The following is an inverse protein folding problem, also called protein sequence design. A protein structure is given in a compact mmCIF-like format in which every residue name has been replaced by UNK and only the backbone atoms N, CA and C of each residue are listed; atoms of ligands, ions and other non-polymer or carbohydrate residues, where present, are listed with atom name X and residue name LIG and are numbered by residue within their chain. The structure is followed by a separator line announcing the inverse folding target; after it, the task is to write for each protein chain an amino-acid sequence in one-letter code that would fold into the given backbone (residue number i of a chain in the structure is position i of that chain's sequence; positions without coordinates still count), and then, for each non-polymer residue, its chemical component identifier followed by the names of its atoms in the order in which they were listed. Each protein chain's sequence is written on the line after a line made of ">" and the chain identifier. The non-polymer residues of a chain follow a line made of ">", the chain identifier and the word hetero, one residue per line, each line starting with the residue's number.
data_IF_374586721213
#
_entry.id   IF_374586721213
#
_cell.length_a   1.000
_cell.length_b   1.000
_cell.length_c   1.000
_cell.angle_alpha   90.00
_cell.angle_beta   90.00
_cell.angle_gamma   90.00
#
_symmetry.space_group_name_H-M   'P 1'
#
loop_
_entity.id
_entity.type
_entity.pdbx_description
1 polymer ?
#
# COMPACT_ATOMS: atom_id res chain seq x y z
N UNK A 1 -4.01 -3.82 -25.41
CA UNK A 1 -2.61 -2.21 -25.01
C UNK A 1 -1.63 -2.26 -24.46
N UNK A 2 -0.64 -2.02 -24.64
CA UNK A 2 0.66 -1.84 -23.75
C UNK A 2 0.61 -1.01 -22.09
N UNK A 3 -0.12 -1.43 -21.29
CA UNK A 3 -0.07 -0.77 -19.84
C UNK A 3 1.39 -0.39 -19.23
N UNK A 4 2.28 -0.96 -19.67
CA UNK A 4 3.05 -0.95 -18.79
C UNK A 4 3.88 0.18 -18.27
N UNK A 5 3.78 1.08 -19.32
CA UNK A 5 4.01 2.86 -18.38
C UNK A 5 3.41 3.03 -17.32
N UNK A 6 1.96 3.34 -17.55
CA UNK A 6 0.90 3.74 -16.21
C UNK A 6 1.01 2.91 -15.39
N UNK A 7 1.35 1.50 -15.10
CA UNK A 7 1.58 0.15 -13.95
C UNK A 7 2.55 0.93 -13.16
N UNK A 8 4.07 1.26 -14.12
CA UNK A 8 5.29 1.80 -13.75
C UNK A 8 5.35 2.89 -12.99
N UNK A 9 4.60 3.72 -13.11
CA UNK A 9 3.83 5.34 -12.79
C UNK A 9 3.64 5.22 -11.94
N UNK A 10 2.38 4.32 -11.30
CA UNK A 10 1.41 4.12 -10.12
C UNK A 10 2.02 3.48 -9.15
N UNK A 11 3.26 2.04 -9.65
CA UNK A 11 3.09 1.58 -8.50
C UNK A 11 4.83 1.72 -8.08
N UNK A 12 5.22 2.89 -8.62
CA UNK A 12 6.58 3.58 -8.45
C UNK A 12 5.33 5.17 -7.48
N UNK A 13 4.19 5.45 -7.80
CA UNK A 13 3.58 6.34 -7.01
C UNK A 13 3.95 7.49 -7.26
N UNK A 14 4.56 7.41 -8.62
CA UNK A 14 4.18 9.28 -9.60
C UNK A 14 2.96 9.10 -10.18
N UNK A 15 1.96 9.48 -9.74
CA UNK A 15 0.60 9.45 -9.90
C UNK A 15 0.08 10.59 -10.87
N UNK A 16 0.75 11.95 -10.71
CA UNK A 16 0.52 12.88 -11.52
C UNK A 16 0.66 12.42 -13.25
N UNK A 17 2.11 11.39 -13.34
CA UNK A 17 2.24 11.18 -14.44
C UNK A 17 1.18 10.30 -14.79
N UNK A 18 0.80 8.94 -14.22
CA UNK A 18 -0.37 8.19 -14.56
C UNK A 18 -1.33 9.06 -15.35
N UNK A 19 -1.79 10.50 -14.65
CA UNK A 19 -3.03 10.87 -15.06
C UNK A 19 -2.57 11.48 -16.70
N UNK A 20 -1.36 11.54 -16.69
CA UNK A 20 -1.16 12.42 -17.83
C UNK A 20 -0.94 11.31 -19.22
N UNK A 21 -0.47 10.05 -18.70
CA UNK A 21 -0.52 9.07 -19.91
C UNK A 21 -1.80 8.69 -20.44
N UNK A 22 -2.42 8.54 -19.09
CA UNK A 22 -3.80 8.11 -19.39
C UNK A 22 -4.86 9.53 -20.37
N UNK A 23 -4.55 10.92 -19.95
CA UNK A 23 -5.16 11.81 -20.71
C UNK A 23 -4.97 11.98 -22.46
N UNK A 24 -3.33 11.14 -22.45
CA UNK A 24 -3.00 10.66 -24.04
C UNK A 24 -3.76 9.80 -25.10
N UNK A 25 -4.47 8.86 -24.17
CA UNK A 25 -5.41 8.11 -25.24
C UNK A 25 -6.51 8.19 -25.25
N UNK A 26 -6.82 7.89 -26.52
CA UNK A 26 -8.19 8.26 -27.10
C UNK A 26 -8.98 7.18 -26.45
N UNK A 27 -10.14 8.02 -25.86
CA UNK A 27 -11.15 6.97 -25.39
C UNK A 27 -10.98 5.67 -24.08
N UNK A 28 -10.41 6.46 -23.05
CA UNK A 28 -9.77 5.63 -21.98
C UNK A 28 -10.63 5.04 -20.94
N UNK A 29 -12.05 5.67 -21.37
CA UNK A 29 -13.39 5.43 -20.12
C UNK A 29 -13.97 3.88 -20.58
N UNK A 30 -13.67 3.46 -22.07
CA UNK A 30 -14.20 2.38 -22.24
C UNK A 30 -13.28 1.03 -21.81
N UNK A 31 -12.26 1.42 -21.70
CA UNK A 31 -10.98 0.41 -20.75
C UNK A 31 -11.02 0.32 -19.28
N UNK A 32 -11.43 -0.46 -18.53
CA UNK A 32 -11.71 -0.74 -17.08
C UNK A 32 -10.08 -0.82 -16.62
N UNK A 33 -9.11 -0.82 -16.67
CA UNK A 33 -7.70 -0.91 -16.70
C UNK A 33 -7.25 0.69 -16.50
N UNK A 34 -7.72 1.48 -17.57
CA UNK A 34 -7.49 2.91 -17.55
C UNK A 34 -8.04 3.82 -16.57
N UNK A 35 -9.42 3.15 -16.70
CA UNK A 35 -10.35 3.70 -15.52
C UNK A 35 -10.01 3.41 -13.96
N UNK A 36 -9.59 2.10 -13.81
CA UNK A 36 -8.91 1.99 -12.34
C UNK A 36 -8.14 2.48 -12.02
N UNK A 37 -6.43 2.92 -13.00
CA UNK A 37 -5.29 3.54 -12.14
C UNK A 37 -5.60 4.79 -12.40
N UNK A 38 -6.26 5.29 -13.09
CA UNK A 38 -7.21 6.77 -13.12
C UNK A 38 -8.22 7.69 -11.69
N UNK A 39 -8.93 6.56 -11.45
CA UNK A 39 -9.30 6.69 -10.61
C UNK A 39 -9.05 6.67 -9.38
N UNK A 40 -7.81 5.76 -9.34
CA UNK A 40 -7.07 5.78 -7.66
C UNK A 40 -6.37 6.89 -7.51
N UNK A 41 -5.95 6.88 -8.85
CA UNK A 41 -4.63 8.07 -8.73
C UNK A 41 -5.22 9.61 -8.48
N UNK A 42 -6.60 9.66 -9.09
CA UNK A 42 -7.18 10.69 -8.58
C UNK A 42 -7.62 11.26 -6.76
N UNK A 43 -7.91 9.45 -6.65
CA UNK A 43 -7.84 9.56 -5.11
C UNK A 43 -6.72 9.81 -4.18
N UNK A 44 -5.62 9.42 -4.30
CA UNK A 44 -4.21 9.23 -3.62
C UNK A 44 -3.82 11.22 -3.66
N UNK A 45 -4.20 11.83 -4.72
CA UNK A 45 -4.01 13.51 -5.48
C UNK A 45 -5.07 14.15 -4.67
N UNK A 46 -5.82 13.61 -3.99
CA UNK A 46 -7.06 14.50 -3.35
C UNK A 46 -7.82 15.15 -4.79
N UNK A 47 -7.82 14.45 -5.92
CA UNK A 47 -8.89 15.10 -7.15
C UNK A 47 -9.85 13.83 -7.70
N UNK A 48 -10.06 13.54 -6.96
CA UNK A 48 -11.30 12.40 -7.38
C UNK A 48 -12.47 12.92 -8.07
N UNK A 49 -12.65 12.66 -9.01
CA UNK A 49 -14.14 13.11 -9.91
C UNK A 49 -15.08 12.07 -9.74
N UNK A 50 -16.28 12.11 -9.16
CA UNK A 50 -17.12 11.01 -9.98
C UNK A 50 -17.62 10.68 -10.65
N UNK A 51 -17.26 9.54 -11.35
CA UNK A 51 -17.55 9.33 -12.74
C UNK A 51 -18.99 7.80 -12.36
N UNK A 52 -20.18 7.80 -12.41
CA UNK A 52 -21.05 7.16 -12.07
C UNK A 52 -21.33 6.26 -13.70
N UNK A 53 -20.66 7.02 -14.50
CA UNK A 53 -21.20 6.16 -16.14
C UNK A 53 -20.94 4.81 -16.23
N UNK A 54 -19.82 4.54 -15.50
CA UNK A 54 -19.48 2.80 -15.52
C UNK A 54 -19.79 2.20 -13.96
N UNK A 55 -20.13 0.12 -14.08
CA UNK A 55 -20.13 0.00 -12.75
C UNK A 55 -18.57 -0.08 -12.16
N UNK A 56 -17.48 -0.07 -12.61
CA UNK A 56 -16.32 0.16 -11.83
C UNK A 56 -16.66 2.10 -11.07
N UNK A 57 -17.04 2.72 -11.89
CA UNK A 57 -17.07 4.08 -11.39
C UNK A 57 -17.82 4.71 -10.73
N UNK A 58 -19.07 3.56 -10.50
CA UNK A 58 -19.99 3.29 -9.40
C UNK A 58 -19.78 2.76 -7.96
N UNK A 59 -18.74 1.98 -8.43
CA UNK A 59 -17.50 1.26 -7.45
C UNK A 59 -16.67 2.36 -6.36
N UNK A 60 -16.06 3.09 -7.69
CA UNK A 60 -15.15 3.66 -7.09
C UNK A 60 -16.04 5.21 -6.22
N UNK A 61 -17.14 5.35 -6.09
CA UNK A 61 -17.90 6.49 -5.82
C UNK A 61 -18.52 5.87 -4.22
N UNK A 62 -18.88 4.41 -4.10
CA UNK A 62 -18.77 4.15 -2.81
C UNK A 62 -17.67 4.04 -1.99
N UNK A 63 -16.73 3.54 -2.53
CA UNK A 63 -15.50 3.13 -1.94
C UNK A 63 -14.51 4.24 -1.52
N UNK A 64 -15.07 5.86 -2.19
CA UNK A 64 -14.18 7.11 -2.10
C UNK A 64 -15.54 7.33 -0.29
N UNK A 65 -16.67 7.41 -0.35
CA UNK A 65 -17.56 7.40 0.72
C UNK A 65 -17.10 6.79 1.71
N UNK A 66 -16.78 5.10 1.42
CA UNK A 66 -16.03 4.23 2.35
C UNK A 66 -15.16 4.72 3.35
N UNK A 67 -14.01 5.68 2.60
CA UNK A 67 -12.92 6.07 3.06
C UNK A 67 -12.64 7.49 4.18
N UNK A 68 -14.47 8.14 3.69
CA UNK A 68 -14.37 9.20 4.40
C UNK A 68 -15.51 8.38 6.15
N UNK A 69 -16.24 7.68 5.80
CA UNK A 69 -17.66 7.56 6.39
C UNK A 69 -17.06 5.98 7.39
N UNK A 70 -15.95 5.30 7.17
CA UNK A 70 -15.98 4.05 7.68
C UNK A 70 -17.26 2.86 7.51
N UNK A 71 -17.99 3.34 6.60
CA UNK A 71 -19.30 2.49 6.68
C UNK A 71 -19.39 1.55 5.43
N UNK A 72 -18.95 0.60 5.21
CA UNK A 72 -18.95 -0.33 4.51
C UNK A 72 -19.92 -0.98 3.44
N UNK A 73 -21.30 -0.69 4.63
CA UNK A 73 -22.44 -1.69 3.97
C UNK A 73 -22.93 -1.46 2.44
N UNK A 74 -22.81 -0.54 2.21
CA UNK A 74 -23.13 0.05 0.51
C UNK A 74 -21.93 -0.54 -0.52
N UNK A 75 -20.88 -0.73 0.09
CA UNK A 75 -20.12 -1.23 -1.37
C UNK A 75 -20.26 -2.94 -0.88
N UNK A 76 -20.05 -3.44 0.16
CA UNK A 76 -20.74 -4.77 0.43
C UNK A 76 -22.03 -5.32 -0.45
N UNK A 77 -22.73 -4.10 0.11
CA UNK A 77 -24.28 -4.64 -1.10
C UNK A 77 -24.36 -4.48 -2.71
N UNK A 78 -23.52 -3.64 -2.94
CA UNK A 78 -23.03 -3.47 -4.45
C UNK A 78 -22.33 -4.40 -5.17
N UNK A 79 -21.24 -4.81 -4.66
CA UNK A 79 -20.54 -5.74 -5.12
C UNK A 79 -20.52 -7.02 -4.93
N UNK A 80 -20.83 -7.97 -6.05
CA UNK A 80 -21.07 -9.31 -5.46
C UNK A 80 -19.77 -10.40 -5.72
N UNK A 81 -19.30 -10.67 -4.49
CA UNK A 81 -18.22 -11.11 -5.23
C UNK A 81 -17.86 -12.22 -6.21
N UNK A 82 -19.09 -13.15 -6.60
CA UNK A 82 -19.16 -14.16 -7.50
C UNK A 82 -19.34 -13.55 -8.99
N UNK A 83 -20.04 -12.25 -9.32
CA UNK A 83 -20.18 -11.73 -10.34
C UNK A 83 -19.67 -10.41 -10.99
N UNK A 84 -19.08 -10.05 -9.35
CA UNK A 84 -18.37 -8.50 -10.13
C UNK A 84 -17.14 -8.52 -10.82
N UNK A 85 -16.23 -7.22 -11.24
CA UNK A 85 -15.04 -7.60 -12.08
C UNK A 85 -13.92 -7.18 -10.92
N UNK A 86 -13.00 -7.71 -11.31
CA UNK A 86 -11.76 -7.82 -10.40
C UNK A 86 -11.00 -6.80 -9.72
N UNK A 87 -11.69 -5.83 -10.00
CA UNK A 87 -11.28 -4.29 -9.99
C UNK A 87 -12.36 -4.01 -8.92
N UNK A 88 -13.23 -4.37 -8.98
CA UNK A 88 -14.13 -4.03 -7.88
C UNK A 88 -13.96 -4.91 -6.76
N UNK A 89 -13.53 -5.90 -6.52
CA UNK A 89 -13.54 -7.03 -5.42
C UNK A 89 -12.05 -6.38 -5.17
N UNK A 90 -10.87 -5.86 -5.96
CA UNK A 90 -10.00 -5.17 -4.96
C UNK A 90 -10.55 -3.92 -4.35
N UNK A 91 -11.48 -3.06 -4.83
CA UNK A 91 -11.74 -2.32 -4.05
C UNK A 91 -12.46 -2.45 -2.76
N UNK A 92 -13.53 -3.67 -2.63
CA UNK A 92 -14.24 -4.28 -1.64
C UNK A 92 -12.91 -5.02 -0.21
N UNK A 93 -12.22 -5.72 -1.23
CA UNK A 93 -11.02 -6.17 -0.12
C UNK A 93 -10.30 -5.34 0.12
N UNK A 94 -9.91 -4.24 -0.27
CA UNK A 94 -8.96 -2.89 0.53
C UNK A 94 -10.13 -2.52 1.57
N UNK A 95 -11.10 -2.07 1.09
CA UNK A 95 -11.84 -1.61 2.27
C UNK A 95 -11.87 -2.64 3.71
N UNK A 96 -12.41 -3.83 3.29
CA UNK A 96 -12.41 -4.48 4.49
C UNK A 96 -11.42 -4.64 5.44
N UNK A 97 -9.88 -4.47 4.47
CA UNK A 97 -8.32 -4.39 5.37
C UNK A 97 -8.37 -3.38 6.48
N UNK A 98 -9.12 -2.42 5.18
CA UNK A 98 -9.17 -0.87 6.07
C UNK A 98 -10.00 -1.05 7.65
N UNK A 99 -10.99 -1.69 7.54
CA UNK A 99 -11.84 -1.85 8.70
C UNK A 99 -11.11 -3.08 9.56
N UNK A 100 -9.77 -3.75 9.73
CA UNK A 100 -9.15 -4.90 10.16
C UNK A 100 -9.88 -6.31 9.86
N UNK A 101 -10.82 -6.31 8.82
CA UNK A 101 -11.16 -7.68 8.83
C UNK A 101 -10.75 -8.40 7.69
N UNK A 102 -9.30 -8.67 7.83
CA UNK A 102 -8.16 -9.44 7.17
C UNK A 102 -8.72 -10.66 6.70
N UNK A 103 -9.50 -11.08 7.62
CA UNK A 103 -9.94 -12.91 7.32
C UNK A 103 -11.01 -12.50 5.97
N UNK A 104 -12.14 -11.52 5.88
CA UNK A 104 -12.90 -11.80 4.92
C UNK A 104 -12.09 -10.63 3.11
N UNK A 105 -11.45 -10.04 3.88
CA UNK A 105 -10.63 -9.75 2.70
C UNK A 105 -9.79 -10.65 2.05
N UNK A 106 -8.90 -11.37 2.76
CA UNK A 106 -8.38 -12.79 1.75
C UNK A 106 -9.26 -13.68 1.10
N UNK A 107 -10.57 -13.71 1.38
CA UNK A 107 -11.52 -14.66 1.04
C UNK A 107 -11.86 -13.97 -0.16
N UNK A 108 -12.11 -12.52 0.10
CA UNK A 108 -12.77 -12.08 -0.91
C UNK A 108 -11.77 -12.08 -2.54
N UNK A 109 -10.07 -11.93 -2.24
CA UNK A 109 -9.37 -11.82 -3.02
C UNK A 109 -9.06 -13.01 -3.95
N UNK A 110 -9.11 -13.96 -2.51
CA UNK A 110 -8.79 -15.82 -3.21
C UNK A 110 -10.19 -16.32 -4.10
N UNK A 111 -11.10 -15.39 -3.89
CA UNK A 111 -12.29 -15.81 -4.83
C UNK A 111 -12.08 -15.36 -5.89
N UNK A 112 -12.06 -14.02 -6.10
CA UNK A 112 -11.29 -13.24 -7.43
C UNK A 112 -10.77 -14.28 -8.42
N UNK A 113 -9.26 -14.63 -7.78
CA UNK A 113 -8.18 -14.76 -8.17
C UNK A 113 -8.53 -16.17 -8.67
N UNK A 114 -9.52 -17.35 -8.52
CA UNK A 114 -9.70 -18.77 -9.00
C UNK A 114 -10.56 -18.34 -9.96
N UNK A 115 -10.93 -17.55 -10.68
CA UNK A 115 -11.71 -16.86 -11.68
C UNK A 115 -10.82 -16.74 -12.66
N UNK A 116 -11.58 -17.60 -14.23
CA UNK A 116 -10.84 -17.74 -15.30
C UNK A 116 -10.28 -16.16 -16.05
N UNK A 117 -10.84 -14.83 -15.66
CA UNK A 117 -10.46 -13.75 -15.36
C UNK A 117 -9.56 -13.27 -15.13
N UNK A 118 -8.37 -12.61 -16.37
CA UNK A 118 -6.85 -12.44 -16.59
C UNK A 118 -7.04 -11.02 -15.85
N UNK A 119 -8.18 -9.92 -16.50
CA UNK A 119 -7.55 -8.20 -15.78
C UNK A 119 -7.67 -8.14 -14.88
N UNK A 120 -7.07 -7.33 -14.31
CA UNK A 120 -7.02 -7.48 -12.57
C UNK A 120 -6.32 -8.30 -11.97
N UNK A 121 -6.71 -9.20 -12.66
CA UNK A 121 -5.97 -10.55 -11.39
C UNK A 121 -4.70 -10.75 -10.69
N UNK A 122 -3.74 -9.82 -11.38
CA UNK A 122 -2.33 -9.73 -10.66
C UNK A 122 -2.71 -8.44 -9.42
N UNK A 123 -2.88 -8.06 -9.91
CA UNK A 123 -3.60 -6.60 -8.87
C UNK A 123 -4.76 -6.90 -7.79
N UNK A 124 -5.44 -8.09 -8.00
CA UNK A 124 -5.79 -8.79 -6.72
C UNK A 124 -5.09 -10.01 -5.42
N UNK A 125 -3.86 -10.18 -6.49
CA UNK A 125 -2.55 -10.91 -5.74
C UNK A 125 -1.89 -10.23 -5.18
N UNK A 126 -1.29 -9.34 -5.44
CA UNK A 126 -0.91 -7.87 -4.64
C UNK A 126 -1.41 -7.70 -4.05
N UNK A 127 -2.57 -7.41 -3.63
CA UNK A 127 -3.30 -7.31 -2.73
C UNK A 127 -3.83 -8.17 -1.71
N UNK A 128 -4.06 -9.51 -2.05
CA UNK A 128 -3.47 -10.90 -1.17
C UNK A 128 -2.44 -10.88 -0.66
N UNK A 129 -1.33 -10.59 -0.92
CA UNK A 129 0.27 -10.28 -0.58
C UNK A 129 -0.22 -9.61 0.78
N UNK A 130 -0.55 -8.20 0.11
CA UNK A 130 -0.71 -7.08 1.05
C UNK A 130 -1.17 -7.72 2.30
N UNK A 131 -2.66 -8.32 2.10
CA UNK A 131 -3.44 -8.42 3.05
C UNK A 131 -2.94 -9.53 4.09
N UNK A 132 -2.54 -10.61 3.66
CA UNK A 132 -1.99 -12.17 4.55
C UNK A 132 -0.68 -11.55 5.42
N UNK A 133 0.53 -10.69 4.73
CA UNK A 133 1.20 -10.20 5.91
C UNK A 133 0.90 -8.96 6.85
N UNK A 134 -0.70 -7.98 6.90
CA UNK A 134 -0.95 -7.57 7.82
C UNK A 134 -1.66 -8.27 8.73
N UNK A 135 -1.90 -9.23 8.35
CA UNK A 135 -2.23 -10.33 9.42
C UNK A 135 -1.57 -11.53 9.86
N UNK A 136 -0.79 -11.22 9.39
CA UNK A 136 0.84 -12.23 10.08
C UNK A 136 0.78 -14.03 9.49
N UNK A 137 0.58 -13.69 8.27
CA UNK A 137 0.40 -14.52 7.48
C UNK A 137 1.53 -15.16 6.50
N UNK A 138 2.71 -14.73 6.99
CA UNK A 138 3.37 -14.54 5.63
C UNK A 138 3.65 -16.10 4.67
N UNK A 139 3.70 -16.69 5.00
CA UNK A 139 3.17 -18.41 4.41
C UNK A 139 2.67 -18.14 3.50
N UNK A 140 1.20 -17.95 3.52
CA UNK A 140 -0.29 -18.17 2.79
C UNK A 140 0.46 -16.86 1.94
N UNK A 141 1.27 -15.52 2.11
CA UNK A 141 1.19 -14.77 0.80
C UNK A 141 2.49 -15.05 0.04
N UNK A 142 3.19 -15.91 0.93
CA UNK A 142 4.33 -16.52 -0.31
C UNK A 142 3.72 -18.07 -1.06
N UNK A 143 2.95 -18.71 -0.63
CA UNK A 143 2.47 -19.76 -1.74
C UNK A 143 0.96 -19.09 -2.45
N UNK A 144 0.38 -17.79 -2.05
CA UNK A 144 -0.46 -17.47 -3.00
C UNK A 144 0.29 -16.88 -4.47
N UNK A 145 1.12 -15.97 -3.81
CA UNK A 145 2.43 -15.68 -5.22
C UNK A 145 3.01 -16.80 -5.92
N UNK A 146 3.83 -17.76 -5.04
CA UNK A 146 4.19 -18.74 -6.03
C UNK A 146 3.08 -19.68 -6.70
N UNK A 147 1.92 -19.94 -6.16
CA UNK A 147 0.90 -20.69 -7.28
C UNK A 147 0.63 -20.00 -8.30
N UNK A 148 0.32 -18.35 -8.13
CA UNK A 148 -0.25 -17.63 -9.33
C UNK A 148 0.86 -17.52 -10.48
N UNK A 149 2.14 -17.26 -9.99
CA UNK A 149 3.58 -17.13 -10.87
C UNK A 149 3.67 -18.77 -11.66
N UNK A 150 3.46 -20.23 -10.96
CA UNK A 150 3.79 -21.46 -11.52
C UNK A 150 2.40 -21.39 -12.28
N UNK A 151 1.41 -20.85 -12.03
CA UNK A 151 0.08 -21.47 -13.01
C UNK A 151 0.06 -20.46 -14.03
N UNK A 152 0.59 -19.18 -14.36
CA UNK A 152 0.84 -18.22 -14.97
C UNK A 152 2.13 -17.58 -15.94
N UNK A 153 3.07 -18.93 -16.29
CA UNK A 153 4.54 -18.78 -16.22
C UNK A 153 4.59 -18.38 -17.84
N UNK A 154 3.60 -19.04 -18.85
CA UNK A 154 3.77 -18.72 -20.43
C UNK A 154 2.90 -17.36 -20.08
N UNK A 155 2.51 -16.55 -19.65
CA UNK A 155 1.61 -15.75 -19.78
C UNK A 155 1.83 -14.57 -19.00
N UNK A 156 2.95 -14.48 -18.24
CA UNK A 156 3.60 -13.17 -17.48
C UNK A 156 4.25 -12.23 -18.61
N UNK A 157 3.43 -11.15 -18.65
CA UNK A 157 4.06 -9.85 -19.27
C UNK A 157 5.22 -8.79 -18.58
N UNK A 158 5.20 -8.16 -19.22
CA UNK A 158 6.52 -7.14 -18.18
C UNK A 158 5.78 -6.15 -17.51
N UNK A 159 4.56 -6.08 -17.41
CA UNK A 159 3.95 -5.03 -16.67
C UNK A 159 3.31 -5.99 -15.38
N UNK A 160 2.87 -7.21 -15.50
CA UNK A 160 2.39 -8.18 -14.70
C UNK A 160 3.87 -8.53 -13.33
N UNK A 161 5.06 -8.63 -14.34
CA UNK A 161 6.38 -8.92 -13.93
C UNK A 161 6.39 -7.32 -12.76
N UNK A 162 6.45 -6.83 -13.06
CA UNK A 162 6.32 -5.54 -12.12
C UNK A 162 5.79 -5.52 -10.55
N UNK A 163 4.62 -6.01 -10.98
CA UNK A 163 3.82 -5.97 -9.57
C UNK A 163 3.97 -7.61 -8.82
N UNK A 164 4.44 -8.38 -9.43
CA UNK A 164 4.99 -9.72 -8.48
C UNK A 164 6.58 -9.38 -8.40
N UNK A 165 6.79 -8.77 -8.82
CA UNK A 165 8.49 -8.38 -8.21
C UNK A 165 7.91 -7.16 -6.56
N UNK A 166 7.27 -6.31 -7.17
CA UNK A 166 6.33 -5.90 -6.00
C UNK A 166 6.12 -6.99 -4.55
N UNK A 167 5.51 -7.41 -5.01
CA UNK A 167 4.57 -8.82 -3.68
C UNK A 167 5.40 -9.50 -3.47
N UNK A 168 6.70 -9.84 -4.46
CA UNK A 168 7.64 -10.35 -3.72
C UNK A 168 8.90 -9.52 -3.01
N UNK A 169 9.21 -8.39 -2.83
CA UNK A 169 9.31 -7.41 -1.90
C UNK A 169 9.21 -7.10 -0.83
N UNK A 170 7.60 -6.96 -0.88
CA UNK A 170 6.72 -6.77 0.59
C UNK A 170 7.35 -8.19 1.72
N UNK A 171 6.99 -9.37 0.45
CA UNK A 171 7.28 -10.76 1.73
C UNK A 171 9.01 -10.31 1.56
N UNK A 172 9.87 -10.85 1.06
CA UNK A 172 11.08 -10.05 1.59
C UNK A 172 11.17 -9.23 2.82
N UNK A 173 10.95 -7.90 2.48
CA UNK A 173 10.65 -7.06 3.73
C UNK A 173 10.29 -7.66 4.52
N UNK A 174 8.80 -8.56 4.94
CA UNK A 174 8.12 -8.91 6.22
C UNK A 174 9.13 -9.92 6.97
N UNK A 175 9.88 -10.96 6.14
CA UNK A 175 10.37 -12.29 6.48
C UNK A 175 11.47 -11.78 6.89
N UNK A 176 12.37 -10.69 6.98
CA UNK A 176 13.88 -10.10 6.81
C UNK A 176 14.66 -10.98 6.12
N UNK A 177 14.46 -11.35 4.84
CA UNK A 177 15.38 -11.87 4.11
C UNK A 177 16.00 -11.34 2.89
N UNK A 178 16.80 -11.47 2.08
CA UNK A 178 18.11 -10.69 1.54
C UNK A 178 18.00 -9.37 1.63
N UNK A 179 17.54 -9.26 3.01
CA UNK A 179 17.60 -7.60 3.80
C UNK A 179 18.15 -6.49 2.82
N UNK A 180 19.82 -7.19 3.06
CA UNK A 180 20.80 -6.27 2.31
C UNK A 180 21.75 -7.27 0.77
N UNK A 181 20.90 -7.60 0.27
CA UNK A 181 21.26 -8.16 -1.07
C UNK A 181 19.93 -7.90 -2.12
N UNK A 182 19.17 -8.71 -2.67
CA UNK A 182 18.42 -8.63 -3.86
C UNK A 182 16.87 -7.96 -3.30
N UNK A 183 16.62 -7.72 -1.75
CA UNK A 183 15.31 -6.58 -1.02
C UNK A 183 15.74 -5.08 -1.15
N UNK A 184 17.14 -5.02 -1.29
CA UNK A 184 17.67 -4.12 -0.92
C UNK A 184 17.94 -2.87 -2.45
N UNK A 185 18.73 -4.04 -3.19
CA UNK A 185 18.91 -3.24 -4.55
C UNK A 185 17.88 -2.67 -4.99
N UNK A 186 16.62 -3.96 -4.72
CA UNK A 186 15.39 -3.35 -5.52
C UNK A 186 14.88 -2.13 -5.40
N UNK A 187 15.02 -1.93 -3.73
CA UNK A 187 14.23 -0.70 -3.68
C UNK A 187 15.21 0.83 -4.03
N UNK A 188 16.50 0.38 -3.87
CA UNK A 188 17.84 1.12 -4.27
C UNK A 188 17.48 1.50 -6.07
N UNK A 189 17.06 0.71 -6.92
CA UNK A 189 17.28 0.89 -7.91
C UNK A 189 15.45 1.28 -8.39
N UNK A 190 14.75 1.22 -7.54
CA UNK A 190 13.07 2.11 -7.61
C UNK A 190 13.56 3.06 -7.24
N UNK A 191 13.83 3.99 -5.92
CA UNK A 191 14.48 4.70 -5.52
C UNK A 191 15.09 5.99 -6.46
N UNK A 192 15.98 5.55 -7.36
CA UNK A 192 17.04 5.76 -8.33
C UNK A 192 16.66 6.34 -9.86
N UNK A 193 15.69 5.34 -9.92
CA UNK A 193 15.13 5.37 -11.17
C UNK A 193 13.61 6.29 -11.19
N UNK A 194 13.00 6.15 -10.42
CA UNK A 194 11.62 6.55 -9.84
C UNK A 194 11.45 7.47 -8.36
N UNK A 195 12.34 8.94 -8.31
CA UNK A 195 12.21 9.59 -6.97
C UNK A 195 11.23 10.03 -6.46
N UNK A 196 10.28 9.25 -6.00
CA UNK A 196 8.62 9.93 -5.44
C UNK A 196 9.11 9.24 -4.00
N UNK A 197 8.00 9.86 -3.17
CA UNK A 197 7.62 9.76 -1.95
C UNK A 197 7.88 8.02 -1.56
N UNK A 198 7.13 7.07 -2.40
CA UNK A 198 6.89 5.93 -2.10
C UNK A 198 8.03 5.25 -2.58
N UNK A 199 9.14 5.24 -3.04
CA UNK A 199 9.84 4.55 -3.41
C UNK A 199 11.13 4.74 -2.38
N UNK A 200 11.39 6.68 -2.27
CA UNK A 200 12.10 6.93 -0.93
C UNK A 200 11.76 5.96 0.11
N UNK A 201 10.52 6.52 0.92
CA UNK A 201 9.99 5.76 2.18
C UNK A 201 10.34 3.95 1.85
N UNK A 202 10.17 2.91 0.77
CA UNK A 202 10.68 2.16 0.69
C UNK A 202 12.36 1.81 0.87
N UNK A 203 13.19 2.64 0.36
CA UNK A 203 14.15 2.71 0.51
C UNK A 203 15.03 2.89 1.94
N UNK A 204 14.31 3.98 2.64
CA UNK A 204 14.34 4.44 3.86
C UNK A 204 13.90 3.20 5.11
N UNK A 205 12.84 3.08 4.56
CA UNK A 205 13.13 1.17 5.12
C UNK A 205 13.84 0.17 5.10
N UNK A 206 14.20 -0.14 4.21
CA UNK A 206 15.25 -1.03 3.68
C UNK A 206 16.71 -0.88 4.66
N UNK A 207 17.33 0.54 4.60
CA UNK A 207 18.29 1.48 5.26
C UNK A 207 17.92 0.90 7.02
N UNK A 208 16.62 1.19 7.19
CA UNK A 208 16.59 1.27 9.26
C UNK A 208 16.72 -0.34 9.57
N UNK A 209 15.85 -1.37 8.32
CA UNK A 209 16.16 -2.65 8.63
C UNK A 209 17.78 -3.24 8.67
N UNK A 210 18.57 -2.43 7.81
CA UNK A 210 19.98 -2.93 7.84
C UNK A 210 21.01 -2.17 9.06
N UNK A 211 20.01 -1.12 10.07
CA UNK A 211 20.29 -0.46 11.25
C UNK A 211 21.91 0.68 10.17
N UNK A 212 21.79 0.87 9.12
CA UNK A 212 22.28 2.13 8.37
C UNK A 212 21.84 3.49 8.59
N UNK A 213 22.16 3.89 9.73
CA UNK A 213 21.30 4.65 10.62
C UNK A 213 21.25 6.54 9.84
N UNK A 214 23.09 6.89 9.22
CA UNK A 214 23.21 7.52 8.39
C UNK A 214 22.63 8.05 7.47
N UNK A 215 22.62 7.31 6.61
CA UNK A 215 21.89 7.14 5.12
C UNK A 215 20.00 7.26 5.20
N UNK A 216 19.96 6.73 5.96
CA UNK A 216 18.05 6.62 6.69
C UNK A 216 18.05 8.28 7.32
N UNK A 217 19.42 8.80 7.82
CA UNK A 217 18.67 10.29 8.35
C UNK A 217 18.52 11.33 6.85
N UNK A 218 19.74 11.05 5.74
CA UNK A 218 20.06 11.43 4.76
C UNK A 218 18.44 11.40 3.87
N UNK A 219 17.73 10.83 3.50
CA UNK A 219 16.77 10.39 3.20
C UNK A 219 15.72 11.04 3.78
N UNK A 220 15.47 10.89 5.05
CA UNK A 220 14.76 11.82 6.03
C UNK A 220 14.97 13.12 5.66
N UNK A 221 15.89 13.64 5.82
CA UNK A 221 16.35 15.20 5.24
C UNK A 221 15.87 15.70 3.59
N UNK A 222 16.25 14.42 2.58
CA UNK A 222 15.74 14.86 1.12
C UNK A 222 14.41 14.35 1.59
N UNK A 223 13.56 13.99 1.98
CA UNK A 223 12.03 13.86 1.83
C UNK A 223 11.92 15.47 2.65
N UNK A 224 12.14 15.80 3.84
CA UNK A 224 11.76 16.95 4.08
C UNK A 224 12.32 18.13 3.45
N UNK A 225 13.15 18.27 2.18
CA UNK A 225 13.51 19.28 1.62
C UNK A 225 12.25 19.83 1.01
N UNK A 226 12.26 21.12 0.18
CA UNK A 226 11.39 21.60 -0.46
C UNK A 226 11.03 21.04 -1.88
N UNK A 227 12.15 20.04 -2.66
CA UNK A 227 11.89 19.50 -3.94
C UNK A 227 10.99 18.03 -3.83
N UNK A 228 10.78 17.53 -2.55
CA UNK A 228 9.37 16.40 -1.90
C UNK A 228 8.59 17.23 -1.61
N UNK A 229 8.82 18.01 -1.00
CA UNK A 229 7.59 18.74 -0.57
C UNK A 229 6.23 20.21 -1.15
N UNK A 230 7.07 20.07 -1.91
CA UNK A 230 6.72 20.97 -3.71
C UNK A 230 5.30 20.50 -4.07
N UNK A 231 5.34 19.19 -4.15
CA UNK A 231 4.08 18.29 -4.17
C UNK A 231 3.34 18.01 -2.84
N UNK A 232 2.18 18.85 -2.03
CA UNK A 232 1.79 19.36 -0.96
C UNK A 232 0.72 18.01 -0.95
N UNK A 233 0.20 17.78 -1.93
CA UNK A 233 -1.11 16.55 -2.16
C UNK A 233 -0.37 15.42 -1.67
N UNK A 234 0.89 15.23 -2.65
CA UNK A 234 1.23 13.99 -2.02
C UNK A 234 2.47 14.09 -0.93
N UNK A 235 2.96 14.56 -0.51
CA UNK A 235 3.50 14.78 0.72
C UNK A 235 2.55 14.77 2.06
N UNK A 236 1.34 15.04 2.23
CA UNK A 236 0.26 15.14 2.74
C UNK A 236 0.10 13.42 3.04
N UNK A 237 -0.34 12.59 1.56
CA UNK A 237 -0.52 11.43 1.86
C UNK A 237 0.31 10.15 2.22
N UNK A 238 1.74 10.73 2.35
CA UNK A 238 2.60 10.55 2.83
C UNK A 238 3.26 10.46 4.09
N UNK A 239 2.86 11.44 4.64
CA UNK A 239 3.10 12.24 5.67
C UNK A 239 3.18 11.37 7.10
N UNK A 240 2.20 10.72 7.51
CA UNK A 240 2.29 9.48 8.21
C UNK A 240 3.20 8.48 8.59
N UNK A 241 3.38 7.79 7.23
CA UNK A 241 4.96 7.03 6.87
C UNK A 241 5.98 7.44 7.38
N UNK A 242 6.37 8.77 6.80
CA UNK A 242 7.33 9.34 7.03
C UNK A 242 7.64 9.51 9.13
N UNK A 243 7.05 9.93 9.50
CA UNK A 243 6.62 10.04 11.30
C UNK A 243 6.81 8.98 11.19
N UNK A 244 6.25 7.59 11.38
CA UNK A 244 5.91 6.39 11.72
C UNK A 244 8.25 5.93 11.43
N UNK A 245 8.68 6.22 10.32
CA UNK A 245 9.95 5.89 10.07
C UNK A 245 10.81 6.77 10.82
N UNK A 246 10.36 8.19 11.33
CA UNK A 246 11.01 9.27 12.17
C UNK A 246 11.26 8.78 13.51
N UNK A 247 9.83 8.39 14.14
CA UNK A 247 9.89 7.71 15.41
C UNK A 247 11.43 6.59 15.35
N UNK A 248 10.87 5.52 14.60
CA UNK A 248 12.04 4.17 14.40
C UNK A 248 13.41 4.85 14.50
N UNK A 249 13.72 5.95 13.52
CA UNK A 249 15.09 6.11 13.62
C UNK A 249 15.38 7.01 14.47
N UNK A 250 14.98 7.44 15.38
CA UNK A 250 14.86 8.45 16.80
C UNK A 250 15.11 7.24 17.71
N UNK A 251 14.72 6.62 18.26
CA UNK A 251 14.82 5.46 19.10
C UNK A 251 16.07 4.73 18.62
N UNK A 252 16.68 4.40 17.55
CA UNK A 252 17.46 3.72 16.80
C UNK A 252 18.63 4.90 17.63
N UNK A 253 18.93 6.12 17.37
CA UNK A 253 19.86 7.23 17.87
C UNK A 253 19.92 7.58 19.04
N UNK A 254 18.72 7.12 19.70
CA UNK A 254 18.51 7.62 21.52
C UNK A 254 18.49 8.85 21.39
N UNK A 255 17.67 9.17 20.45
CA UNK A 255 17.28 10.99 20.66
C UNK A 255 16.00 11.15 21.52
N UNK A 256 16.34 12.09 22.43
CA UNK A 256 14.62 12.52 23.03
C UNK A 256 13.21 12.85 22.49
N UNK A 257 12.99 13.52 21.12
CA UNK A 257 12.14 14.07 20.50
C UNK A 257 11.57 12.81 20.57
N UNK A 258 11.85 11.38 20.11
CA UNK A 258 10.62 10.01 20.44
C UNK A 258 9.57 10.31 20.45
N UNK A 259 9.02 11.23 21.63
CA UNK A 259 7.56 11.49 22.24
C UNK A 259 6.61 12.66 21.99
N UNK A 260 7.58 13.12 20.62
CA UNK A 260 6.96 14.54 20.58
C UNK A 260 6.32 14.27 18.97
N UNK A 261 7.58 13.15 18.26
CA UNK A 261 7.06 12.73 17.09
C UNK A 261 5.68 11.49 17.17
N UNK A 262 5.83 11.14 18.22
CA UNK A 262 4.51 9.79 18.45
C UNK A 262 3.38 10.88 18.69
N UNK A 263 3.93 12.06 19.24
CA UNK A 263 2.24 12.73 19.53
C UNK A 263 1.85 13.27 18.21
N UNK A 264 3.04 13.90 17.40
CA UNK A 264 2.72 14.49 16.08
C UNK A 264 1.39 13.15 15.27
N UNK A 265 2.28 11.79 15.33
CA UNK A 265 1.64 10.89 14.62
C UNK A 265 0.00 10.99 14.53
N UNK A 266 -0.12 10.83 16.05
CA UNK A 266 -1.16 10.36 16.79
C UNK A 266 -2.27 11.76 16.44
N UNK A 267 -1.46 12.51 15.80
CA UNK A 267 -2.36 13.92 15.83
C UNK A 267 -3.07 13.81 14.16
N UNK A 268 -1.97 13.67 13.39
CA UNK A 268 -1.90 13.04 12.04
C UNK A 268 -3.04 12.27 11.56
N UNK A 269 -2.73 11.05 11.94
CA UNK A 269 -3.51 9.37 11.98
C UNK A 269 -3.80 9.02 13.17
N UNK A 270 -4.47 8.97 13.89
CA UNK A 270 -5.01 8.29 15.39
C UNK A 270 -4.98 6.60 15.23
N UNK A 271 -5.40 6.19 14.27
CA UNK A 271 -5.88 4.97 13.80
C UNK A 271 -4.52 4.03 13.19
N UNK A 272 -3.50 5.03 12.30
CA UNK A 272 -1.89 4.05 11.95
C UNK A 272 -1.67 3.11 12.92
N UNK A 273 -1.05 2.11 12.21
CA UNK A 273 -0.85 0.72 12.81
C UNK A 273 0.30 1.16 14.30
N UNK A 274 1.41 2.19 13.77
CA UNK A 274 2.50 2.38 15.24
C UNK A 274 1.57 2.82 16.32
N UNK A 275 0.47 3.43 15.93
CA UNK A 275 -0.59 3.95 17.20
C UNK A 275 -1.26 3.52 18.04
N UNK A 276 -1.51 2.55 17.11
CA UNK A 276 -2.66 1.28 17.80
C UNK A 276 -1.85 0.50 18.50
N UNK A 277 -0.93 0.05 17.83
CA UNK A 277 0.49 -0.94 18.60
C UNK A 277 0.94 -0.38 19.81
N UNK A 278 1.84 0.63 19.98
CA UNK A 278 2.15 1.30 20.90
C UNK A 278 0.95 1.53 22.25
N UNK A 279 -0.25 1.89 22.01
CA UNK A 279 -1.29 2.24 22.77
C UNK A 279 -1.53 0.92 23.22
N UNK A 280 -1.87 -0.37 22.41
CA UNK A 280 -1.92 -1.70 22.93
C UNK A 280 -0.70 -2.30 23.98
N UNK A 281 0.54 -1.94 23.44
CA UNK A 281 1.82 -2.47 24.31
C UNK A 281 1.36 -1.71 25.60
N UNK A 282 1.83 -0.70 25.73
CA UNK A 282 1.69 0.33 27.22
C UNK A 282 0.18 -0.17 28.27
N UNK A 283 -0.89 -0.54 27.56
CA UNK A 283 -2.07 -0.73 28.28
C UNK A 283 -1.12 -2.12 29.09
N UNK A 284 -0.90 -3.31 27.91
CA UNK A 284 -0.21 -4.70 28.47
C UNK A 284 0.84 -4.26 29.84
N UNK A 285 1.50 -3.21 29.35
CA UNK A 285 2.80 -3.07 30.31
C UNK A 285 2.05 -2.63 31.57
N UNK A 286 1.01 -1.51 31.55
CA UNK A 286 0.42 -0.96 33.47
C UNK A 286 -0.73 -1.76 33.52
N UNK A 287 -1.17 -3.10 32.88
CA UNK A 287 -1.71 -4.29 33.47
C UNK A 287 -0.90 -4.87 34.46
N UNK A 288 0.79 -5.34 33.73
CA UNK A 288 1.71 -5.86 34.40
C UNK A 288 1.93 -5.12 36.10
N UNK A 289 2.60 -3.49 35.94
CA UNK A 289 2.59 -2.83 36.88
C UNK A 289 1.72 -3.33 38.00
N UNK A 290 0.36 -3.19 37.73
CA UNK A 290 -1.04 -3.43 38.32
C UNK A 290 -0.64 -4.70 39.52
N UNK A 291 -0.50 -5.60 38.28
CA UNK A 291 -0.42 -7.30 38.84
C UNK A 291 0.41 -7.59 39.58
N UNK A 292 1.91 -6.73 39.65
CA UNK A 292 3.08 -7.45 40.84
C UNK A 292 2.89 -5.67 41.40
N UNK A 293 2.48 -5.00 41.68
CA UNK A 293 2.83 -3.73 42.67
C UNK A 293 1.56 -4.02 43.35
N UNK A 294 0.62 -5.12 43.41
CA UNK A 294 -0.34 -5.36 44.51
C UNK A 294 -0.16 -6.45 45.19
N UNK A 295 0.91 -6.19 45.41
CA UNK A 295 1.89 -7.46 46.53
C UNK A 295 2.52 -6.56 47.34
#
# INVERSE_FOLDING_TARGET
>A
MDYFTIKQSYYAGDYPQVLKEIEGIENPENDDTLSFYKLKSQLVLNKYTEDESSLLGATFALYSDFLTSRDIKKLENSVSVETSGLYELNLLACAQAILGDYEESLATCFKGIERDDSIGNVELILLAVQVALLNDQPSMASSALENYVSANQDAITSDVELIINLAEAYIKFYTTKDVASSNFYYFEELAQTFPTWKTQLGLLNSHLQQRNIEEAEDIVRLLESDFYCAQADICASYKEHLLANKITLSIMQGKDNTNELRAELAKVNPKHTFVKSNDALNAKFNDLVIKYSSN
#
